data_IF_123009908166
#
_entry.id   IF_123009908166
#
_cell.length_a   1.000
_cell.length_b   1.000
_cell.length_c   1.000
_cell.angle_alpha   90.00
_cell.angle_beta   90.00
_cell.angle_gamma   90.00
#
_symmetry.space_group_name_H-M   'P 1'
#
loop_
_entity.id
_entity.type
_entity.pdbx_description
1 polymer ?
#
# COMPACT_ATOMS: atom_id res chain seq x y z
N UNK A 1 -24.65 -3.51 -11.23
CA UNK A 1 -23.34 -3.17 -10.76
C UNK A 1 -23.02 -4.98 -10.48
N UNK A 2 -22.52 -5.25 -10.85
CA UNK A 2 -21.45 -6.47 -10.85
C UNK A 2 -21.15 -6.27 -9.47
N UNK A 3 -21.68 -7.35 -8.33
CA UNK A 3 -21.08 -7.44 -6.98
C UNK A 3 -19.64 -8.15 -7.01
N UNK A 4 -18.14 -7.70 -6.93
CA UNK A 4 -17.02 -7.95 -6.58
C UNK A 4 -16.93 -8.45 -5.14
N UNK A 5 -17.61 -9.34 -4.86
CA UNK A 5 -17.54 -10.38 -3.70
C UNK A 5 -16.93 -11.40 -4.03
N UNK A 6 -15.69 -11.54 -4.38
CA UNK A 6 -14.50 -12.71 -4.04
C UNK A 6 -14.24 -12.99 -2.62
N UNK A 7 -14.98 -13.99 -2.01
CA UNK A 7 -14.19 -14.12 -0.59
C UNK A 7 -12.99 -14.16 -0.71
N UNK A 8 -12.05 -13.24 -0.61
CA UNK A 8 -10.77 -13.22 -0.39
C UNK A 8 -10.60 -13.81 1.11
N UNK A 9 -10.17 -15.11 0.75
CA UNK A 9 -9.62 -16.05 2.09
C UNK A 9 -8.20 -15.96 2.47
N UNK A 10 -8.07 -14.60 3.33
CA UNK A 10 -6.42 -14.34 3.74
C UNK A 10 -5.99 -15.76 3.80
N UNK A 11 -4.81 -15.56 3.67
CA UNK A 11 -4.09 -17.15 4.03
C UNK A 11 -2.73 -16.00 4.63
N UNK A 12 -2.04 -17.01 5.37
CA UNK A 12 -0.67 -16.65 6.05
C UNK A 12 0.43 -16.04 5.24
N UNK A 13 -0.07 -16.55 3.99
CA UNK A 13 0.98 -15.85 2.55
C UNK A 13 0.73 -14.29 2.17
N UNK A 14 -0.55 -13.97 2.88
CA UNK A 14 -1.20 -12.55 2.57
C UNK A 14 -0.77 -11.58 3.74
N UNK A 15 -0.75 -12.33 5.12
CA UNK A 15 -0.48 -11.39 5.90
C UNK A 15 0.83 -11.43 5.87
N UNK A 16 2.28 -12.33 5.58
CA UNK A 16 3.60 -11.84 5.62
C UNK A 16 3.85 -11.34 4.28
N UNK A 17 3.13 -11.04 3.11
CA UNK A 17 3.16 -10.59 2.28
C UNK A 17 2.93 -8.29 2.53
N UNK A 18 1.89 -8.33 3.19
CA UNK A 18 1.03 -7.50 3.72
C UNK A 18 2.73 -6.86 4.83
N UNK A 19 2.81 -7.54 5.74
CA UNK A 19 3.84 -7.30 6.79
C UNK A 19 5.17 -6.86 6.17
N UNK A 20 5.90 -7.11 4.46
CA UNK A 20 6.43 -6.99 4.19
C UNK A 20 6.52 -5.51 3.84
N UNK A 21 5.15 -5.53 3.01
CA UNK A 21 5.00 -4.23 1.70
C UNK A 21 5.02 -2.73 3.02
N UNK A 22 4.28 -2.96 3.89
CA UNK A 22 4.24 -1.86 5.02
C UNK A 22 6.08 -1.47 5.43
N UNK A 23 7.09 -2.77 5.99
CA UNK A 23 8.26 -2.51 6.27
C UNK A 23 8.78 -1.59 5.38
N UNK A 24 8.67 -1.77 3.85
CA UNK A 24 8.94 -0.98 2.57
C UNK A 24 8.70 0.50 2.97
N UNK A 25 7.14 0.25 2.84
CA UNK A 25 6.09 1.85 2.88
C UNK A 25 7.13 2.43 3.87
N UNK A 26 7.23 1.93 5.13
CA UNK A 26 7.82 2.77 6.33
C UNK A 26 9.20 3.38 6.00
N UNK A 27 9.97 2.37 5.08
CA UNK A 27 11.62 2.85 4.64
C UNK A 27 11.53 3.54 3.31
N UNK A 28 10.71 3.81 2.32
CA UNK A 28 10.73 4.56 1.32
C UNK A 28 10.34 5.81 1.72
N UNK A 29 8.89 6.09 2.80
CA UNK A 29 8.89 7.11 3.18
C UNK A 29 9.37 7.85 4.57
N UNK A 30 10.25 7.13 4.67
CA UNK A 30 11.12 8.08 5.74
C UNK A 30 12.11 8.97 5.24
N UNK A 31 12.39 9.40 4.28
CA UNK A 31 13.42 10.30 3.90
C UNK A 31 12.60 11.23 2.57
N UNK A 32 12.95 12.57 2.69
CA UNK A 32 14.03 13.53 3.42
C UNK A 32 13.21 14.57 3.41
N UNK A 33 13.92 15.19 4.78
CA UNK A 33 14.47 16.89 4.33
C UNK A 33 14.75 16.86 6.25
N UNK A 34 16.05 17.32 6.09
CA UNK A 34 16.52 17.97 7.50
C UNK A 34 16.49 17.61 9.04
N UNK A 35 16.82 16.42 9.06
CA UNK A 35 17.37 15.98 10.18
C UNK A 35 15.84 15.49 11.25
N UNK A 36 15.01 15.94 10.84
CA UNK A 36 13.33 15.13 11.60
C UNK A 36 12.96 14.54 11.46
N UNK A 37 12.96 12.98 12.08
CA UNK A 37 12.74 11.57 11.66
C UNK A 37 11.02 11.92 12.42
N UNK A 38 10.62 12.13 11.79
CA UNK A 38 9.08 11.45 12.21
C UNK A 38 7.91 10.46 11.61
N UNK A 39 7.94 9.56 12.55
CA UNK A 39 7.38 7.92 12.31
C UNK A 39 5.86 8.17 11.31
N UNK A 40 6.14 7.71 9.97
CA UNK A 40 4.58 7.35 9.61
C UNK A 40 4.54 6.69 10.32
N UNK A 41 2.97 6.48 11.14
CA UNK A 41 2.13 5.32 11.80
C UNK A 41 1.44 4.54 11.25
N UNK A 42 1.64 3.87 10.89
CA UNK A 42 0.96 2.93 9.96
C UNK A 42 0.51 1.98 11.06
N UNK A 43 -0.79 1.51 11.17
CA UNK A 43 -1.83 0.31 11.43
C UNK A 43 -2.09 -0.51 10.68
N UNK A 44 -1.54 -1.66 10.50
CA UNK A 44 -1.96 -2.60 9.45
C UNK A 44 -3.27 -3.32 10.30
N UNK A 45 -4.32 -3.38 10.16
CA UNK A 45 -5.50 -4.26 10.10
C UNK A 45 -5.39 -5.27 9.57
N UNK A 46 -5.07 -6.48 10.02
CA UNK A 46 -5.06 -7.55 9.64
C UNK A 46 -6.61 -8.34 9.92
N UNK A 47 -7.52 -7.42 10.35
CA UNK A 47 -9.27 -7.74 9.67
C UNK A 47 -9.93 -7.66 8.68
N UNK A 48 -9.44 -6.22 8.06
CA UNK A 48 -10.26 -5.59 7.26
C UNK A 48 -9.03 -4.99 6.04
N UNK A 49 -7.48 -5.84 5.63
CA UNK A 49 -6.93 -5.76 4.39
C UNK A 49 -6.48 -4.43 4.39
N UNK A 50 -6.53 -3.44 5.28
CA UNK A 50 -6.09 -2.20 5.34
C UNK A 50 -5.09 -2.19 5.85
N UNK A 51 -3.90 -0.67 5.16
CA UNK A 51 -2.42 -0.21 6.12
C UNK A 51 -2.84 1.25 5.84
N UNK A 52 -3.54 1.79 6.88
CA UNK A 52 -3.45 3.07 7.29
C UNK A 52 -2.14 3.29 7.38
N UNK A 53 -1.86 4.76 6.32
CA UNK A 53 -0.64 5.44 6.50
C UNK A 53 -0.64 6.70 7.03
N UNK A 54 -0.65 6.96 8.16
CA UNK A 54 -0.39 8.54 8.84
C UNK A 54 0.97 8.96 8.18
N UNK A 55 0.67 10.32 7.71
CA UNK A 55 2.01 11.42 7.00
C UNK A 55 1.30 12.75 7.75
N UNK A 56 2.69 12.87 8.55
CA UNK A 56 2.45 14.21 8.56
C UNK A 56 2.27 15.34 7.97
N UNK A 57 1.14 16.45 8.60
CA UNK A 57 0.90 17.66 7.24
C UNK A 57 1.76 18.63 6.79
N UNK A 58 2.72 18.37 7.44
CA UNK A 58 3.90 19.01 6.53
C UNK A 58 4.33 18.44 5.65
N UNK A 59 4.53 17.12 4.94
CA UNK A 59 4.66 16.06 4.52
C UNK A 59 3.79 15.80 3.12
N UNK A 60 2.53 16.28 3.33
CA UNK A 60 1.95 15.90 1.89
C UNK A 60 1.87 16.72 1.13
N UNK A 61 2.10 16.49 -0.05
CA UNK A 61 2.33 17.04 -0.84
C UNK A 61 0.95 16.10 -2.25
N UNK A 62 0.83 16.70 -3.22
CA UNK A 62 0.14 16.03 -4.64
C UNK A 62 0.42 15.29 -4.65
N UNK A 63 1.67 14.92 -4.94
CA UNK A 63 3.05 13.63 -5.54
C UNK A 63 3.28 13.31 -4.03
N UNK A 64 2.63 12.82 -2.75
CA UNK A 64 2.64 11.47 -1.84
C UNK A 64 2.02 10.54 -1.96
N UNK A 65 1.07 10.67 -2.90
CA UNK A 65 -0.23 9.60 -3.11
C UNK A 65 1.02 8.65 -4.85
N UNK A 66 1.31 9.78 -5.44
CA UNK A 66 1.94 8.44 -6.93
C UNK A 66 3.31 8.00 -5.90
N UNK A 67 3.76 8.73 -5.17
CA UNK A 67 5.05 8.01 -4.55
C UNK A 67 4.73 6.71 -3.51
N UNK A 68 3.85 6.90 -3.28
CA UNK A 68 3.19 5.29 -2.79
C UNK A 68 3.19 4.38 -3.72
N UNK A 69 2.34 4.90 -4.51
CA UNK A 69 1.37 4.20 -5.62
C UNK A 69 2.81 3.44 -6.31
N UNK A 70 4.33 4.17 -6.24
CA UNK A 70 5.15 3.46 -7.46
C UNK A 70 6.02 2.90 -6.66
N UNK A 71 6.00 2.90 -5.16
CA UNK A 71 6.67 2.20 -4.13
C UNK A 71 6.25 0.67 -4.12
N UNK A 72 4.85 0.67 -4.17
CA UNK A 72 3.80 -0.41 -4.12
C UNK A 72 4.32 -1.03 -5.46
N UNK A 73 3.87 -0.46 -6.89
CA UNK A 73 4.27 -1.33 -8.09
C UNK A 73 5.22 -1.76 -7.88
N UNK A 74 6.70 -1.24 -7.50
CA UNK A 74 8.16 -1.37 -7.49
C UNK A 74 8.37 -2.70 -6.38
N UNK A 75 7.44 -2.87 -5.06
CA UNK A 75 7.78 -3.87 -4.37
C UNK A 75 7.07 -5.38 -5.16
N UNK A 76 5.85 -5.40 -5.57
CA UNK A 76 5.52 -6.13 -6.19
C UNK A 76 6.04 -6.94 -7.13
N UNK A 77 6.55 -6.25 -8.28
CA UNK A 77 7.36 -6.31 -9.38
C UNK A 77 8.87 -7.02 -8.86
N UNK A 78 9.60 -6.50 -7.88
CA UNK A 78 10.92 -7.37 -7.09
C UNK A 78 10.31 -8.84 -6.36
N UNK A 79 8.64 -8.60 -6.13
CA UNK A 79 8.52 -10.02 -5.57
C UNK A 79 7.67 -11.31 -6.94
N UNK A 80 8.09 -10.48 -7.76
CA UNK A 80 8.12 -11.40 -9.18
C UNK A 80 6.57 -11.39 -9.55
N UNK A 81 5.29 -10.31 -9.58
CA UNK A 81 3.98 -10.26 -9.92
C UNK A 81 4.02 -9.32 -11.39
N UNK A 82 3.31 -9.68 -12.17
CA UNK A 82 3.17 -8.87 -13.15
C UNK A 82 2.19 -7.67 -12.66
N UNK A 83 2.20 -6.27 -12.76
CA UNK A 83 1.73 -4.97 -12.10
C UNK A 83 0.89 -4.42 -13.06
N UNK A 84 0.24 -4.23 -12.85
CA UNK A 84 -1.17 -3.34 -13.83
C UNK A 84 -2.10 -2.27 -13.11
N UNK A 85 -2.76 -1.26 -13.69
CA UNK A 85 -3.97 -0.35 -13.27
C UNK A 85 -3.47 0.70 -13.19
N UNK A 86 -4.39 1.50 -12.87
CA UNK A 86 -4.57 3.58 -13.10
C UNK A 86 -3.53 3.61 -11.79
N UNK A 87 -3.71 5.21 -11.45
CA UNK A 87 -3.23 5.71 -10.87
C UNK A 87 -2.75 5.61 -9.51
N UNK A 88 -4.58 4.98 -8.57
CA UNK A 88 -4.69 4.76 -7.30
C UNK A 88 -5.42 3.60 -7.32
N UNK A 89 -5.13 2.76 -8.59
CA UNK A 89 -5.27 1.02 -8.19
C UNK A 89 -4.88 0.52 -8.76
N UNK A 90 -4.21 -0.78 -7.80
CA UNK A 90 -2.85 -1.91 -8.42
C UNK A 90 -3.27 -3.03 -8.32
N UNK A 91 -3.08 -3.33 -9.70
CA UNK A 91 -3.72 -5.01 -9.72
C UNK A 91 -1.93 -5.67 -9.91
N UNK A 92 -1.95 -7.37 -8.71
CA UNK A 92 -0.57 -7.74 -8.58
C UNK A 92 -0.96 -8.85 -8.84
N UNK A 93 -0.30 -10.12 -9.84
CA UNK A 93 -1.12 -11.40 -10.32
C UNK A 93 0.78 -12.02 -10.59
N UNK A 94 0.49 -13.08 -9.41
CA UNK A 94 1.25 -14.15 -9.71
C UNK A 94 1.09 -15.27 -9.28
N UNK A 95 0.95 -16.26 -10.67
CA UNK A 95 0.33 -17.57 -10.75
C UNK A 95 -1.68 -17.54 -10.47
N UNK A 96 -1.84 -17.91 -9.41
CA UNK A 96 -2.72 -18.09 -8.41
C UNK A 96 -3.13 -17.01 -7.12
N UNK A 97 -1.59 -15.96 -6.67
CA UNK A 97 -2.35 -15.02 -6.80
C UNK A 97 -2.73 -13.80 -6.57
N UNK A 98 -3.33 -13.07 -6.34
CA UNK A 98 -4.22 -11.36 -6.99
C UNK A 98 -4.15 -10.60 -5.46
N UNK A 99 -3.74 -9.86 -5.92
CA UNK A 99 -4.21 -8.37 -5.07
C UNK A 99 -4.50 -7.46 -6.22
N UNK A 100 -5.88 -7.10 -5.11
CA UNK A 100 -6.20 -5.80 -5.71
C UNK A 100 -5.94 -4.58 -4.60
N UNK A 101 -4.99 -3.69 -4.72
CA UNK A 101 -4.72 -2.49 -4.10
C UNK A 101 -5.22 -1.12 -4.41
N UNK A 102 -5.88 -0.42 -3.53
CA UNK A 102 -6.83 0.47 -3.71
C UNK A 102 -5.96 1.65 -2.67
N UNK A 103 -6.06 2.93 -3.43
CA UNK A 103 -5.02 3.82 -2.51
C UNK A 103 -6.17 4.70 -2.19
N UNK A 104 -6.53 5.35 -1.38
CA UNK A 104 -7.32 6.62 -1.18
C UNK A 104 -6.65 7.76 -0.59
N UNK A 105 -6.30 8.96 -0.76
CA UNK A 105 -5.71 10.24 -0.60
C UNK A 105 -6.69 10.98 0.14
N UNK A 106 -6.31 10.94 1.43
CA UNK A 106 -7.34 11.48 2.59
C UNK A 106 -7.05 12.95 3.31
N UNK A 107 -5.37 13.33 2.42
CA UNK A 107 -5.21 14.78 3.40
C UNK A 107 -3.87 14.04 3.84
N UNK A 108 -3.44 14.07 5.12
CA UNK A 108 -2.69 13.48 6.04
C UNK A 108 -2.82 11.92 6.06
N UNK A 109 -3.70 11.22 5.64
CA UNK A 109 -4.13 9.97 5.83
C UNK A 109 -4.19 9.77 4.39
N UNK A 110 -2.94 8.33 4.15
CA UNK A 110 -3.12 7.44 2.80
C UNK A 110 -3.27 6.31 3.21
N UNK A 111 -4.58 6.02 2.44
CA UNK A 111 -5.02 4.29 3.09
C UNK A 111 -5.66 3.70 2.30
N UNK A 112 -5.17 2.48 2.39
CA UNK A 112 -4.13 1.00 1.24
C UNK A 112 -5.43 0.29 1.49
N UNK A 113 -6.51 0.15 1.12
CA UNK A 113 -7.56 -1.25 0.85
C UNK A 113 -7.22 -2.47 0.10
N UNK A 114 -6.85 -3.66 0.56
CA UNK A 114 -6.25 -4.27 -0.29
C UNK A 114 -7.70 -5.43 -0.29
N UNK A 115 -8.23 -6.10 -1.41
CA UNK A 115 -9.30 -6.30 -2.28
C UNK A 115 -9.34 -7.58 -2.27
#
# INVERSE_FOLDING_TARGET
MKSFSRDFTRTDSTDNMLGRLDNVLRSSLRVKRRGHHEVVRDKYNSRTGRIDIDIPYCFVSDDTGKIVCETIRSFYREENFTVSGEEYLIEARRGREHYLISIINCGPVIDIAIL
#
